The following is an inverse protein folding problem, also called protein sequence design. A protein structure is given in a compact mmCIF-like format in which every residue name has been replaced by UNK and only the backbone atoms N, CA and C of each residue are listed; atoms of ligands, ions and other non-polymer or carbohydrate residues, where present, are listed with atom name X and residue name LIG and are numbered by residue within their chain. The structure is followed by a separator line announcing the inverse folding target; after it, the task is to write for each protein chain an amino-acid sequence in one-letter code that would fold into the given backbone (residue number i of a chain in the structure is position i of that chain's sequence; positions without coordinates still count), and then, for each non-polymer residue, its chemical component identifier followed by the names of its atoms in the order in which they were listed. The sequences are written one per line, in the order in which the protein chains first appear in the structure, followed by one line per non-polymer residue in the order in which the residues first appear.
data_IF_244321088755
#
_entry.id   IF_244321088755
#
_cell.length_a   1.000
_cell.length_b   1.000
_cell.length_c   1.000
_cell.angle_alpha   90.00
_cell.angle_beta   90.00
_cell.angle_gamma   90.00
#
_symmetry.space_group_name_H-M   'P 1'
#
loop_
_entity.id
_entity.type
_entity.pdbx_description
1 polymer ?
#
# COMPACT_ATOMS: atom_id res chain seq x y z
N UNK A 1 15.33 25.93 19.33
CA UNK A 1 16.07 24.83 19.34
C UNK A 1 15.43 23.68 18.97
N UNK A 2 15.63 22.86 17.80
CA UNK A 2 15.34 21.31 17.24
C UNK A 2 16.12 20.81 18.29
N UNK A 3 14.83 19.94 19.28
CA UNK A 3 15.59 18.85 19.89
C UNK A 3 16.02 17.77 18.65
N UNK A 4 17.16 17.42 18.27
CA UNK A 4 17.46 16.46 17.51
C UNK A 4 17.17 15.04 18.06
N UNK A 5 16.12 14.61 17.28
CA UNK A 5 15.90 13.01 17.65
C UNK A 5 17.25 12.53 18.06
N UNK A 6 16.96 11.53 19.19
CA UNK A 6 18.13 10.68 19.32
C UNK A 6 18.14 9.71 18.47
N UNK A 7 19.26 9.40 17.63
CA UNK A 7 19.78 8.15 16.43
C UNK A 7 19.52 7.18 17.18
N UNK A 8 18.26 6.13 16.44
CA UNK A 8 17.86 4.91 16.94
C UNK A 8 18.62 3.86 16.11
N UNK A 9 18.71 2.77 16.02
CA UNK A 9 18.85 1.60 15.78
C UNK A 9 17.68 0.76 15.73
N UNK A 10 17.23 0.72 14.55
CA UNK A 10 15.75 0.11 14.03
C UNK A 10 16.14 -0.82 12.96
N UNK A 11 15.05 -2.45 12.87
CA UNK A 11 14.67 -2.97 12.37
C UNK A 11 13.57 -3.15 11.51
N UNK A 12 13.26 -3.20 10.12
CA UNK A 12 12.36 -3.18 9.73
C UNK A 12 12.22 -4.69 9.29
N UNK A 13 11.07 -5.18 9.45
CA UNK A 13 11.02 -6.71 9.54
C UNK A 13 9.43 -7.26 8.77
N UNK A 14 10.11 -7.78 7.84
CA UNK A 14 8.47 -8.27 6.56
C UNK A 14 8.94 -9.57 6.34
N UNK A 15 7.57 -10.27 6.01
CA UNK A 15 7.35 -12.02 5.83
C UNK A 15 8.32 -12.30 4.82
N UNK A 16 8.52 -11.90 3.27
CA UNK A 16 9.34 -12.19 2.36
C UNK A 16 9.43 -10.98 1.43
N UNK A 17 10.67 -11.09 0.84
CA UNK A 17 10.97 -10.58 -0.43
C UNK A 17 10.14 -11.08 -1.51
N UNK A 18 9.45 -9.89 -1.75
CA UNK A 18 8.50 -10.08 -3.16
C UNK A 18 8.18 -8.72 -3.84
N UNK A 19 7.54 -8.71 -5.15
CA UNK A 19 7.15 -7.30 -5.64
C UNK A 19 5.46 -7.15 -4.94
N UNK A 20 5.36 -6.31 -4.00
CA UNK A 20 3.96 -5.97 -3.80
C UNK A 20 4.29 -4.67 -2.81
N UNK A 21 3.08 -3.65 -2.44
CA UNK A 21 2.74 -2.19 -1.95
C UNK A 21 3.32 -2.28 -0.64
N UNK A 22 3.54 -3.38 0.14
CA UNK A 22 3.91 -3.83 1.65
C UNK A 22 5.21 -3.46 1.67
N UNK A 23 6.12 -4.08 0.70
CA UNK A 23 7.62 -4.32 0.46
C UNK A 23 7.79 -2.77 0.46
N UNK A 24 7.25 -2.49 -0.61
CA UNK A 24 7.65 -0.94 -1.26
C UNK A 24 7.25 0.23 -0.33
N UNK A 25 6.15 0.02 0.43
CA UNK A 25 6.12 0.71 1.90
C UNK A 25 7.48 0.85 2.97
N UNK A 26 7.01 -0.65 3.35
CA UNK A 26 8.61 -0.44 4.54
C UNK A 26 10.14 -0.15 4.10
N UNK A 27 10.38 -0.44 2.29
CA UNK A 27 11.59 0.16 2.25
C UNK A 27 11.30 1.60 1.75
N UNK A 28 10.31 2.50 1.42
CA UNK A 28 10.19 3.78 1.58
C UNK A 28 10.63 4.42 2.79
N UNK A 29 9.71 3.62 3.85
CA UNK A 29 10.21 4.31 4.93
C UNK A 29 11.33 4.03 5.54
N UNK A 30 12.11 3.00 5.24
CA UNK A 30 13.40 2.69 5.36
C UNK A 30 14.44 3.81 4.98
N UNK A 31 14.12 3.83 4.02
CA UNK A 31 14.70 4.93 2.92
C UNK A 31 14.71 6.48 4.06
N UNK A 32 13.69 7.06 4.36
CA UNK A 32 13.68 8.15 4.76
C UNK A 32 13.51 8.03 6.33
N UNK A 33 13.43 6.87 7.31
CA UNK A 33 13.90 7.04 8.42
C UNK A 33 15.46 6.96 8.50
N UNK A 34 16.53 6.62 7.51
CA UNK A 34 17.99 6.34 7.23
C UNK A 34 17.95 8.10 6.94
N UNK A 35 17.53 8.48 6.21
CA UNK A 35 17.66 10.09 5.70
C UNK A 35 17.51 11.12 6.59
N UNK A 36 16.96 10.88 8.11
CA UNK A 36 16.81 11.48 8.98
C UNK A 36 17.22 10.87 10.29
N UNK A 37 19.11 10.11 9.47
CA UNK A 37 20.05 9.52 10.54
C UNK A 37 19.91 8.58 11.61
N UNK A 38 18.58 8.06 11.17
CA UNK A 38 18.73 6.42 11.89
C UNK A 38 19.70 5.55 11.69
N UNK A 39 20.13 4.43 12.40
CA UNK A 39 20.14 3.49 11.77
C UNK A 39 19.41 2.09 11.60
N UNK A 40 18.95 2.33 10.29
CA UNK A 40 17.55 1.23 9.98
C UNK A 40 18.35 0.32 9.07
N UNK A 41 18.02 -0.81 9.31
CA UNK A 41 18.17 -2.16 8.35
C UNK A 41 16.72 -2.91 7.91
N UNK A 42 16.34 -3.61 7.17
CA UNK A 42 15.80 -4.20 6.59
C UNK A 42 16.24 -5.75 6.54
N UNK A 43 15.04 -6.51 7.45
CA UNK A 43 15.08 -7.45 7.24
C UNK A 43 13.78 -8.50 6.73
N UNK A 44 14.01 -9.51 6.09
CA UNK A 44 13.19 -10.55 5.25
C UNK A 44 13.33 -11.69 5.79
N UNK A 45 11.84 -12.15 6.09
CA UNK A 45 11.78 -13.55 7.05
C UNK A 45 12.68 -14.76 6.26
N UNK A 46 11.75 -14.53 4.74
CA UNK A 46 12.47 -15.40 3.64
C UNK A 46 12.34 -14.84 2.43
N UNK A 47 12.89 -16.00 0.89
CA UNK A 47 12.68 -14.66 -0.09
C UNK A 47 12.23 -15.64 -0.71
N UNK A 48 10.82 -15.16 -1.83
CA UNK A 48 10.46 -15.46 -2.81
C UNK A 48 10.69 -15.21 -4.31
N UNK A 49 11.54 -13.76 -3.91
CA UNK A 49 11.92 -13.27 -5.18
C UNK A 49 13.66 -12.35 -5.23
N UNK A 50 14.30 -12.60 -5.74
CA UNK A 50 15.81 -11.73 -5.11
C UNK A 50 15.67 -10.55 -5.76
N UNK A 51 14.85 -9.79 -5.59
CA UNK A 51 14.42 -8.19 -6.19
C UNK A 51 14.78 -6.98 -5.43
N UNK A 52 15.86 -7.34 -4.30
CA UNK A 52 16.23 -6.07 -3.22
C UNK A 52 17.22 -6.76 -2.70
N UNK A 53 18.23 -8.09 -3.58
CA UNK A 53 19.62 -8.41 -2.48
C UNK A 53 20.28 -7.66 -2.80
N UNK A 54 20.78 -6.89 -3.82
CA UNK A 54 21.52 -6.08 -3.71
C UNK A 54 21.86 -4.54 -3.26
N UNK A 55 20.60 -4.39 -2.30
CA UNK A 55 20.34 -3.02 -1.58
C UNK A 55 20.54 -3.14 -0.78
N UNK A 56 22.09 -1.94 -0.31
CA UNK A 56 22.63 -2.10 1.00
C UNK A 56 21.01 -1.95 2.39
N UNK A 57 22.14 -2.24 3.64
CA UNK A 57 21.26 -2.41 4.23
C UNK A 57 19.90 -3.69 4.13
N UNK A 58 19.96 -4.47 3.49
CA UNK A 58 18.95 -5.51 3.04
C UNK A 58 19.82 -6.69 3.62
N UNK A 59 18.62 -7.68 4.37
CA UNK A 59 19.01 -9.27 5.08
C UNK A 59 18.12 -9.63 4.90
N UNK A 60 18.46 -10.87 3.96
CA UNK A 60 17.67 -12.20 4.13
C UNK A 60 17.49 -13.67 5.28
N UNK A 61 16.62 -13.65 6.10
CA UNK A 61 17.11 -14.97 7.19
C UNK A 61 17.23 -15.91 7.29
N UNK A 62 16.92 -16.23 5.59
CA UNK A 62 16.05 -17.67 5.12
C UNK A 62 16.02 -17.69 4.02
N UNK A 63 17.24 -17.91 3.05
CA UNK A 63 17.32 -18.03 1.28
C UNK A 63 16.50 -18.84 0.92
N UNK A 64 14.80 -18.86 1.10
CA UNK A 64 14.28 -20.32 0.78
C UNK A 64 13.20 -19.77 0.43
N UNK A 65 12.15 -20.35 -0.87
CA UNK A 65 10.89 -19.99 -1.11
C UNK A 65 9.96 -19.85 0.08
N UNK A 66 9.94 -20.84 0.49
CA UNK A 66 8.66 -21.43 1.33
C UNK A 66 9.40 -21.98 2.56
N UNK A 67 9.18 -21.88 3.68
CA UNK A 67 9.72 -22.92 4.63
C UNK A 67 8.66 -23.57 5.24
N UNK A 68 9.41 -24.88 5.23
CA UNK A 68 8.57 -25.79 6.08
C UNK A 68 8.65 -25.53 7.43
N UNK A 69 7.89 -26.64 8.19
CA UNK A 69 8.13 -26.83 9.57
C UNK A 69 9.58 -26.39 10.49
N UNK A 70 10.61 -27.30 10.04
CA UNK A 70 11.79 -26.74 10.14
C UNK A 70 12.33 -25.70 9.88
N UNK A 71 12.05 -25.26 8.66
CA UNK A 71 12.58 -24.17 7.88
C UNK A 71 11.97 -23.07 9.23
N UNK A 72 10.35 -23.05 9.82
CA UNK A 72 9.98 -22.30 10.73
C UNK A 72 10.92 -22.39 12.10
N UNK A 73 11.11 -23.19 12.52
CA UNK A 73 12.15 -23.26 13.70
C UNK A 73 13.57 -22.89 13.40
N UNK A 74 13.92 -23.20 12.21
CA UNK A 74 15.06 -22.36 12.03
C UNK A 74 15.49 -20.87 12.13
N UNK A 75 14.25 -20.64 11.35
CA UNK A 75 14.13 -18.77 11.33
C UNK A 75 13.59 -18.32 12.80
N UNK A 76 13.32 -18.94 13.62
CA UNK A 76 12.63 -18.63 15.02
C UNK A 76 14.36 -18.18 15.71
N UNK A 77 15.33 -19.31 15.50
CA UNK A 77 16.93 -19.27 16.59
C UNK A 77 17.30 -18.46 15.66
N UNK A 78 17.26 -18.26 14.34
CA UNK A 78 18.31 -16.96 13.44
C UNK A 78 17.49 -15.77 13.79
N UNK A 79 16.58 -15.46 13.74
CA UNK A 79 15.73 -13.91 14.25
C UNK A 79 15.95 -13.71 15.98
N UNK A 80 16.10 -14.86 16.79
CA UNK A 80 16.19 -14.18 18.05
C UNK A 80 17.57 -13.95 18.10
N UNK A 81 18.74 -14.75 17.42
CA UNK A 81 20.10 -14.62 17.55
C UNK A 81 20.50 -13.16 17.06
N UNK A 82 19.91 -12.77 15.76
CA UNK A 82 20.36 -11.71 14.91
C UNK A 82 19.66 -10.52 16.05
N UNK A 83 18.47 -10.70 16.31
CA UNK A 83 18.23 -9.29 17.32
C UNK A 83 18.54 -9.35 18.85
N UNK A 84 19.00 -10.32 19.42
CA UNK A 84 20.07 -10.48 20.67
C UNK A 84 21.61 -9.93 20.42
N UNK A 85 21.77 -10.23 19.10
CA UNK A 85 23.39 -9.51 18.61
C UNK A 85 23.35 -8.23 17.97
N UNK A 86 22.28 -7.67 17.14
CA UNK A 86 21.95 -6.55 16.65
C UNK A 86 21.40 -5.50 17.83
N UNK A 87 20.75 -6.02 18.81
CA UNK A 87 20.41 -4.94 19.85
C UNK A 87 19.78 -3.74 19.70
N UNK A 88 18.56 -4.07 18.61
CA UNK A 88 18.25 -3.12 17.93
C UNK A 88 17.12 -2.18 19.30
N UNK A 89 17.05 -0.97 19.07
CA UNK A 89 15.93 -0.57 19.97
C UNK A 89 14.52 -0.55 19.94
N UNK A 90 14.14 -0.68 18.32
CA UNK A 90 13.07 -1.12 17.82
C UNK A 90 12.91 -1.78 16.16
N UNK A 91 11.83 -2.88 16.17
CA UNK A 91 11.30 -3.53 15.32
C UNK A 91 10.00 -3.03 14.80
N UNK A 92 10.15 -2.36 13.84
CA UNK A 92 8.40 -2.43 13.01
C UNK A 92 8.49 -3.61 11.76
N UNK A 93 7.56 -4.42 12.05
CA UNK A 93 6.99 -5.40 11.14
C UNK A 93 5.77 -4.91 10.40
N UNK A 94 5.96 -5.69 9.23
CA UNK A 94 4.73 -5.98 8.37
C UNK A 94 4.33 -7.16 7.77
N UNK A 95 3.20 -7.10 7.41
CA UNK A 95 2.45 -8.77 6.96
C UNK A 95 2.38 -9.48 7.66
N UNK A 96 1.28 -10.73 7.96
CA UNK A 96 0.84 -10.76 9.47
C UNK A 96 2.06 -12.08 9.72
N UNK A 97 2.43 -12.82 9.10
CA UNK A 97 3.58 -13.86 10.03
C UNK A 97 4.63 -12.57 10.79
N UNK A 98 5.32 -12.00 9.97
CA UNK A 98 5.95 -10.96 10.67
C UNK A 98 5.63 -10.42 11.91
N UNK A 99 3.84 -9.69 11.98
CA UNK A 99 3.43 -9.26 13.18
C UNK A 99 3.36 -10.16 14.15
N UNK A 100 2.89 -11.52 13.89
CA UNK A 100 2.60 -12.06 15.13
C UNK A 100 3.90 -13.21 15.40
N UNK A 101 4.22 -13.42 14.45
CA UNK A 101 5.94 -14.55 14.54
C UNK A 101 6.80 -13.53 15.13
N UNK A 102 6.91 -12.55 13.86
CA UNK A 102 8.42 -11.56 13.99
C UNK A 102 8.43 -10.72 16.09
N UNK A 103 7.55 -10.28 16.20
CA UNK A 103 7.26 -9.73 17.47
C UNK A 103 7.13 -10.44 18.43
N UNK A 104 6.98 -11.70 18.50
CA UNK A 104 7.09 -12.56 19.64
C UNK A 104 8.35 -12.92 19.83
N UNK A 105 8.75 -13.12 18.72
CA UNK A 105 10.65 -13.52 19.09
C UNK A 105 11.18 -12.31 19.10
N UNK A 106 10.95 -10.91 19.10
CA UNK A 106 11.62 -9.79 19.10
C UNK A 106 10.69 -9.30 20.49
N UNK A 107 9.90 -9.55 21.36
CA UNK A 107 10.30 -9.50 22.55
C UNK A 107 10.80 -10.52 23.40
N UNK A 108 10.85 -11.46 22.74
CA UNK A 108 11.54 -12.59 23.63
C UNK A 108 13.35 -11.87 23.68
N UNK A 109 13.55 -11.49 22.17
CA UNK A 109 15.03 -10.63 22.17
C UNK A 109 15.25 -9.78 22.87
N UNK A 110 14.38 -9.40 23.84
CA UNK A 110 14.38 -8.00 24.62
C UNK A 110 14.35 -6.45 23.90
N UNK A 111 13.82 -6.35 22.47
CA UNK A 111 13.48 -5.45 21.94
C UNK A 111 12.76 -4.82 22.34
N UNK A 112 13.12 -3.17 22.80
CA UNK A 112 12.12 -2.33 24.06
C UNK A 112 11.03 -2.05 22.98
N UNK A 113 10.63 -1.42 21.95
CA UNK A 113 9.39 -0.63 21.16
C UNK A 113 9.47 -1.86 19.76
N UNK A 114 8.01 -2.51 19.75
CA UNK A 114 7.92 -3.41 18.91
C UNK A 114 6.35 -3.23 18.28
N UNK A 115 6.57 -2.26 16.69
CA UNK A 115 5.74 -1.69 16.28
C UNK A 115 4.83 -2.88 15.39
N UNK A 116 3.97 -3.59 15.26
CA UNK A 116 3.29 -4.25 14.14
C UNK A 116 2.21 -3.47 13.21
N UNK A 117 2.51 -3.75 12.03
CA UNK A 117 1.60 -3.02 11.10
C UNK A 117 0.82 -3.75 10.47
N UNK A 118 -0.36 -3.35 10.37
CA UNK A 118 -1.21 -3.98 9.83
C UNK A 118 -1.81 -3.41 8.22
N UNK A 119 -1.67 -4.15 7.09
CA UNK A 119 -1.46 -3.70 5.68
C UNK A 119 -3.21 -3.82 4.66
N UNK A 120 -3.85 -4.66 5.85
CA UNK A 120 -4.87 -5.09 5.32
C UNK A 120 -5.95 -5.41 6.47
N UNK A 121 -7.57 -5.43 5.66
CA UNK A 121 -8.37 -5.57 6.73
C UNK A 121 -8.18 -6.96 7.53
N UNK A 122 -8.33 -7.60 8.57
CA UNK A 122 -8.02 -8.55 9.40
C UNK A 122 -8.65 -9.79 8.90
N UNK A 123 -9.85 -9.69 8.51
CA UNK A 123 -10.52 -11.32 7.40
C UNK A 123 -9.93 -11.39 6.86
N UNK A 124 -8.85 -10.89 6.28
CA UNK A 124 -8.51 -11.29 4.81
C UNK A 124 -7.27 -12.43 4.94
N UNK A 125 -6.90 -12.73 6.13
CA UNK A 125 -5.75 -13.31 6.91
C UNK A 125 -6.34 -14.71 6.83
N UNK A 126 -5.62 -15.65 7.08
CA UNK A 126 -5.49 -17.16 6.65
C UNK A 126 -6.47 -17.70 8.65
N UNK A 127 -7.35 -18.05 8.75
CA UNK A 127 -7.86 -18.16 10.18
C UNK A 127 -6.56 -18.93 11.25
N UNK A 128 -5.26 -19.39 11.15
CA UNK A 128 -4.17 -19.70 11.98
C UNK A 128 -3.34 -18.10 11.85
N UNK A 129 -3.17 -17.23 11.12
CA UNK A 129 -2.43 -16.03 11.05
C UNK A 129 -3.63 -14.72 12.17
N UNK A 130 -5.05 -14.91 11.88
CA UNK A 130 -5.40 -14.35 12.86
C UNK A 130 -5.57 -14.66 14.11
N UNK A 131 -5.41 -15.80 14.29
CA UNK A 131 -5.18 -16.41 15.48
C UNK A 131 -3.76 -16.01 16.09
N UNK A 132 -2.72 -16.07 15.47
CA UNK A 132 -1.50 -15.94 15.90
C UNK A 132 -1.04 -14.35 16.02
N UNK A 133 -1.98 -13.49 15.19
CA UNK A 133 -1.48 -12.03 15.43
C UNK A 133 -2.67 -11.52 16.85
N UNK A 134 -3.63 -12.17 17.11
CA UNK A 134 -4.75 -11.95 17.93
C UNK A 134 -3.82 -12.24 19.23
N UNK A 135 -3.12 -13.57 19.79
CA UNK A 135 -3.08 -13.99 20.57
C UNK A 135 -1.55 -13.10 20.77
N UNK A 136 -0.77 -12.82 20.33
CA UNK A 136 0.84 -12.02 20.12
C UNK A 136 0.17 -10.97 20.27
N UNK A 137 -0.79 -9.92 19.86
CA UNK A 137 -0.90 -8.83 19.98
C UNK A 137 -1.63 -8.65 21.47
N UNK A 138 -2.83 -9.60 22.16
CA UNK A 138 -3.24 -10.11 22.95
C UNK A 138 -2.12 -10.37 24.72
N UNK A 139 -1.07 -11.24 24.34
CA UNK A 139 -0.23 -10.96 25.57
C UNK A 139 0.94 -10.10 24.99
N UNK A 140 0.91 -9.03 24.85
CA UNK A 140 2.02 -7.75 24.49
C UNK A 140 2.80 -7.76 24.06
N UNK A 141 2.96 -8.64 22.80
CA UNK A 141 4.31 -8.88 22.04
C UNK A 141 4.44 -6.95 21.57
N UNK A 142 3.21 -6.55 21.12
CA UNK A 142 3.51 -5.30 20.51
C UNK A 142 3.37 -4.12 21.54
N UNK A 143 3.91 -2.99 21.44
CA UNK A 143 3.99 -1.91 22.02
C UNK A 143 3.02 -0.74 21.57
N UNK A 144 3.01 -1.03 20.06
CA UNK A 144 2.11 -0.15 19.19
C UNK A 144 1.51 -1.04 18.21
N UNK A 145 0.24 -0.92 17.69
CA UNK A 145 -0.43 -1.92 16.35
C UNK A 145 -0.83 -0.57 15.18
N UNK A 146 -0.15 -0.77 13.93
CA UNK A 146 -0.98 0.39 13.08
C UNK A 146 -1.13 -0.35 12.22
N UNK A 147 -2.33 0.35 12.02
CA UNK A 147 -3.24 0.16 10.26
C UNK A 147 -3.35 1.26 9.47
N UNK A 148 -3.16 1.00 8.19
CA UNK A 148 -2.58 2.11 7.04
C UNK A 148 -3.84 2.94 6.90
N UNK A 149 -5.46 2.59 7.59
CA UNK A 149 -5.98 3.20 7.08
C UNK A 149 -7.05 3.27 8.36
N UNK A 150 -8.13 3.72 8.96
CA UNK A 150 -9.07 3.62 9.53
C UNK A 150 -9.62 2.42 9.82
N UNK A 151 -9.99 2.34 8.27
CA UNK A 151 -10.75 0.32 8.04
C UNK A 151 -10.29 -0.42 8.17
N UNK A 152 -8.96 -0.37 8.16
CA UNK A 152 -8.02 -1.95 9.10
C UNK A 152 -7.73 -1.75 10.25
N UNK A 153 -7.77 -0.79 10.76
CA UNK A 153 -8.55 -0.37 12.46
C UNK A 153 -9.49 -1.21 12.79
N UNK A 154 -10.43 -0.34 12.00
CA UNK A 154 -11.65 -1.36 12.70
C UNK A 154 -12.09 -2.47 12.26
N UNK A 155 -11.48 -3.37 11.57
CA UNK A 155 -11.61 -4.56 11.20
C UNK A 155 -10.88 -5.87 12.31
N UNK A 156 -10.29 -4.93 13.23
CA UNK A 156 -9.80 -5.71 14.51
C UNK A 156 -10.96 -5.17 15.87
N UNK A 157 -11.77 -5.20 15.51
CA UNK A 157 -12.90 -4.20 16.26
C UNK A 157 -13.49 -5.63 17.17
N UNK A 158 -13.51 -6.77 17.24
CA UNK A 158 -14.05 -7.69 17.54
C UNK A 158 -12.41 -8.88 18.16
N UNK A 159 -11.66 -7.96 18.42
CA UNK A 159 -9.89 -8.55 18.92
C UNK A 159 -10.28 -7.74 20.25
N UNK A 160 -9.59 -9.11 21.64
CA UNK A 160 -9.37 -8.48 23.07
C UNK A 160 -9.59 -7.17 23.23
N UNK A 161 -9.66 -6.41 24.49
CA UNK A 161 -9.46 -5.13 24.67
C UNK A 161 -7.90 -4.89 24.71
N UNK A 162 -6.78 -5.75 25.33
CA UNK A 162 -5.56 -5.67 25.95
C UNK A 162 -5.02 -5.33 23.79
N UNK A 163 -5.30 -5.74 22.78
CA UNK A 163 -5.36 -6.08 21.49
C UNK A 163 -4.68 -4.72 21.20
N UNK A 164 -6.77 -4.02 21.31
CA UNK A 164 -7.29 -3.19 20.40
C UNK A 164 -6.80 -2.23 21.07
N UNK A 165 -5.84 -1.94 22.14
CA UNK A 165 -5.64 -0.65 22.62
C UNK A 165 -4.62 0.06 22.41
N UNK A 166 -3.29 -0.39 21.72
CA UNK A 166 -1.95 -0.71 20.81
C UNK A 166 -2.61 -0.24 19.30
N UNK A 167 -3.86 -0.09 19.06
CA UNK A 167 -4.32 0.07 17.88
C UNK A 167 -3.99 1.66 17.36
N UNK A 168 -3.52 2.08 16.43
CA UNK A 168 -3.58 3.42 15.60
C UNK A 168 -3.57 3.40 14.01
N UNK A 169 -3.58 4.87 13.74
CA UNK A 169 -3.53 4.84 12.06
C UNK A 169 -2.30 5.06 12.08
N UNK A 170 -1.43 5.04 10.72
CA UNK A 170 -0.20 5.68 10.00
C UNK A 170 -1.14 5.20 8.82
N UNK A 171 -1.16 6.57 7.81
CA UNK A 171 -0.91 6.05 6.39
C UNK A 171 0.29 6.16 6.10
N UNK A 172 -0.20 5.31 4.49
CA UNK A 172 0.92 5.71 3.46
C UNK A 172 1.60 6.82 3.07
N UNK A 173 2.85 6.61 2.63
CA UNK A 173 3.30 7.73 2.09
C UNK A 173 4.08 7.71 1.05
N UNK A 174 3.75 8.45 -0.01
CA UNK A 174 4.60 8.56 -1.56
C UNK A 174 5.76 9.27 -1.26
N UNK A 175 6.54 8.69 -1.90
CA UNK A 175 7.94 9.96 -2.40
C UNK A 175 7.79 10.15 -3.87
N UNK A 176 6.85 10.73 -3.73
CA UNK A 176 6.65 11.36 -5.39
C UNK A 176 7.52 11.90 -6.19
N UNK A 177 7.96 11.61 -6.88
CA UNK A 177 8.65 12.46 -7.95
C UNK A 177 8.25 12.13 -9.73
N UNK A 178 7.55 13.57 -10.08
CA UNK A 178 6.91 13.53 -11.60
C UNK A 178 7.62 13.04 -12.12
N UNK A 179 7.20 13.03 -13.53
CA UNK A 179 7.74 12.62 -14.50
C UNK A 179 8.52 13.97 -15.73
N UNK A 180 9.34 13.81 -16.01
CA UNK A 180 10.14 14.35 -16.76
C UNK A 180 9.39 14.68 -18.58
N UNK A 181 8.77 13.54 -18.81
CA UNK A 181 8.03 13.42 -19.63
C UNK A 181 7.09 14.39 -19.75
N UNK A 182 6.88 14.83 -21.32
CA UNK A 182 5.51 15.19 -21.66
C UNK A 182 4.25 13.92 -22.12
N UNK A 183 3.28 14.16 -22.08
CA UNK A 183 2.23 12.81 -22.50
C UNK A 183 2.53 12.46 -23.57
N UNK A 184 3.01 13.11 -24.35
CA UNK A 184 2.72 12.13 -25.89
C UNK A 184 4.26 11.17 -25.42
N UNK A 185 5.51 11.22 -25.20
CA UNK A 185 6.20 10.84 -25.03
C UNK A 185 6.16 9.77 -23.81
N UNK A 186 5.77 9.78 -23.25
CA UNK A 186 5.25 9.26 -21.73
C UNK A 186 4.70 7.40 -22.21
N UNK A 187 3.33 8.29 -23.37
CA UNK A 187 2.74 7.22 -24.37
C UNK A 187 3.59 6.50 -25.67
N UNK A 188 4.50 6.50 -26.10
CA UNK A 188 5.47 6.50 -26.55
C UNK A 188 6.17 5.08 -26.27
N UNK A 189 6.72 6.15 -24.75
CA UNK A 189 7.98 5.03 -24.06
C UNK A 189 6.86 3.81 -24.22
N UNK A 190 5.83 3.63 -23.87
CA UNK A 190 5.56 1.82 -23.43
C UNK A 190 3.88 1.80 -24.54
N UNK A 191 4.56 2.56 -25.82
CA UNK A 191 4.21 1.76 -26.76
C UNK A 191 2.42 1.98 -26.61
N UNK A 192 1.77 3.32 -26.01
CA UNK A 192 0.16 3.05 -26.44
C UNK A 192 -0.42 4.52 -27.12
N UNK A 193 -1.46 4.42 -27.54
CA UNK A 193 -2.33 4.93 -28.55
C UNK A 193 -2.04 6.49 -28.10
N UNK A 194 -1.58 6.91 -29.53
CA UNK A 194 -1.24 8.36 -29.26
C UNK A 194 -2.76 9.68 -29.28
N UNK A 195 -3.47 8.96 -29.47
CA UNK A 195 -4.79 9.76 -29.16
C UNK A 195 -6.02 9.43 -28.41
N UNK A 196 -6.97 9.93 -28.25
CA UNK A 196 -7.80 9.24 -27.03
C UNK A 196 -7.71 9.46 -25.83
N UNK A 197 -8.95 9.59 -24.86
CA UNK A 197 -8.25 8.82 -23.11
C UNK A 197 -7.86 7.46 -23.15
N UNK A 198 -6.76 7.64 -22.23
CA UNK A 198 -6.64 6.08 -21.43
C UNK A 198 -6.67 5.99 -19.83
N UNK A 199 -7.63 5.59 -19.73
CA UNK A 199 -7.93 4.54 -18.57
C UNK A 199 -6.39 3.76 -17.93
N UNK A 200 -6.42 4.19 -17.06
CA UNK A 200 -5.02 2.96 -16.59
C UNK A 200 -5.53 2.41 -15.08
N UNK A 201 -5.33 1.53 -14.90
CA UNK A 201 -5.38 0.58 -13.70
C UNK A 201 -3.69 -0.42 -13.13
N UNK A 202 -3.51 0.00 -12.34
CA UNK A 202 -1.81 -0.44 -11.79
C UNK A 202 -2.25 -1.91 -10.33
N UNK A 203 -1.84 -2.70 -10.75
CA UNK A 203 -2.18 -3.64 -9.91
C UNK A 203 -1.79 -5.19 -10.02
N UNK A 204 -2.06 -6.12 -9.49
CA UNK A 204 -1.54 -7.48 -9.66
C UNK A 204 -3.30 -7.75 -10.18
N UNK A 205 -3.32 -9.07 -11.45
CA UNK A 205 -4.04 -9.35 -11.99
C UNK A 205 -4.84 -10.56 -11.40
N UNK A 206 -5.42 -10.01 -10.27
CA UNK A 206 -6.05 -10.94 -9.18
C UNK A 206 -7.38 -10.22 -9.01
N UNK A 207 -8.43 -11.36 -8.20
CA UNK A 207 -9.67 -11.03 -7.81
C UNK A 207 -10.29 -10.05 -7.24
N UNK A 208 -8.74 -9.94 -6.57
CA UNK A 208 -9.02 -8.80 -5.75
C UNK A 208 -8.96 -7.41 -6.13
N UNK A 209 -8.67 -7.33 -7.41
CA UNK A 209 -8.33 -6.14 -7.84
C UNK A 209 -10.03 -5.90 -9.04
N UNK A 210 -10.04 -6.99 -9.34
CA UNK A 210 -11.96 -7.01 -10.10
C UNK A 210 -11.62 -6.29 -11.63
N UNK A 211 -10.16 -6.62 -12.07
CA UNK A 211 -10.10 -5.57 -13.49
C UNK A 211 -11.38 -6.08 -13.95
N UNK A 212 -11.64 -7.14 -14.07
CA UNK A 212 -12.55 -7.57 -15.17
C UNK A 212 -14.06 -7.00 -15.30
N UNK A 213 -14.51 -5.73 -14.07
CA UNK A 213 -15.35 -4.66 -13.69
C UNK A 213 -15.00 -3.94 -14.83
N UNK A 214 -13.71 -3.26 -14.99
CA UNK A 214 -13.02 -2.24 -16.20
C UNK A 214 -13.64 -3.08 -17.36
N UNK A 215 -13.12 -4.07 -17.48
CA UNK A 215 -13.70 -4.93 -19.33
C UNK A 215 -15.03 -5.06 -19.46
N UNK A 216 -16.02 -5.16 -18.52
CA UNK A 216 -17.22 -5.41 -18.57
C UNK A 216 -18.10 -3.56 -19.27
N UNK A 217 -17.64 -2.52 -18.82
CA UNK A 217 -17.50 -1.45 -18.90
C UNK A 217 -17.22 -0.90 -20.24
N UNK A 218 -16.38 -1.08 -20.76
CA UNK A 218 -15.51 -0.53 -21.83
C UNK A 218 -16.19 -0.86 -22.62
N UNK A 219 -17.40 -1.79 -23.21
CA UNK A 219 -18.19 -1.56 -24.76
C UNK A 219 -18.82 -0.83 -24.76
N UNK A 220 -19.28 0.42 -23.63
CA UNK A 220 -20.39 1.18 -23.51
C UNK A 220 -19.48 2.82 -22.98
N UNK A 221 -18.01 2.62 -23.52
CA UNK A 221 -17.57 3.78 -23.59
C UNK A 221 -17.48 4.19 -24.78
N UNK A 222 -18.06 5.58 -25.46
CA UNK A 222 -17.40 6.06 -26.49
C UNK A 222 -16.47 6.27 -27.04
N UNK A 223 -14.66 6.32 -26.47
CA UNK A 223 -13.78 6.68 -27.02
C UNK A 223 -13.08 5.99 -26.02
N UNK A 224 -11.44 5.42 -25.85
CA UNK A 224 -10.37 5.68 -24.99
C UNK A 224 -10.37 3.94 -25.30
N UNK A 225 -8.78 4.01 -24.52
CA UNK A 225 -8.39 2.91 -24.04
C UNK A 225 -8.14 2.32 -23.01
N UNK A 226 -8.01 0.79 -22.59
CA UNK A 226 -7.68 0.68 -21.04
C UNK A 226 -6.55 0.13 -20.81
N UNK A 227 -5.74 0.47 -20.24
CA UNK A 227 -4.18 -0.09 -20.13
C UNK A 227 -4.39 -0.94 -18.46
N UNK A 228 -3.95 -2.29 -18.19
CA UNK A 228 -3.83 -2.83 -17.22
C UNK A 228 -2.49 -3.27 -17.09
N UNK A 229 -1.67 -2.85 -16.07
CA UNK A 229 -0.41 -2.21 -15.60
C UNK A 229 -0.32 -3.49 -14.56
N UNK A 230 0.43 -4.55 -14.59
CA UNK A 230 0.38 -5.63 -13.93
C UNK A 230 0.90 -7.12 -14.47
N UNK A 231 1.14 -8.18 -13.39
CA UNK A 231 0.68 -9.46 -13.77
C UNK A 231 0.09 -9.96 -12.84
N UNK A 232 -0.16 -11.61 -13.16
CA UNK A 232 -1.25 -12.15 -12.09
C UNK A 232 -1.94 -13.25 -12.51
N UNK A 233 -2.71 -13.77 -11.45
CA UNK A 233 -2.99 -15.61 -11.91
C UNK A 233 -4.58 -15.43 -12.68
N UNK A 234 -4.89 -14.14 -12.65
CA UNK A 234 -6.28 -13.75 -13.59
C UNK A 234 -5.61 -13.14 -14.94
N UNK A 235 -4.42 -13.27 -15.50
CA UNK A 235 -4.20 -12.40 -17.09
C UNK A 235 -5.04 -13.29 -17.95
N UNK A 236 -5.02 -14.79 -18.11
CA UNK A 236 -5.73 -15.47 -19.35
C UNK A 236 -6.81 -15.23 -18.74
N UNK A 237 -7.57 -15.64 -17.55
CA UNK A 237 -9.04 -14.97 -17.91
C UNK A 237 -9.69 -13.61 -18.17
N UNK A 238 -8.85 -12.66 -17.69
CA UNK A 238 -8.76 -11.00 -18.32
C UNK A 238 -8.88 -11.37 -19.73
N UNK A 239 -7.35 -11.77 -20.24
CA UNK A 239 -7.59 -11.63 -22.19
C UNK A 239 -8.67 -12.33 -22.51
N UNK A 240 -9.14 -13.80 -22.41
CA UNK A 240 -10.29 -14.28 -22.47
C UNK A 240 -11.83 -13.11 -22.60
N UNK A 241 -11.64 -12.58 -21.73
CA UNK A 241 -12.99 -11.69 -20.94
C UNK A 241 -12.96 -10.39 -22.05
N UNK A 242 -11.88 -10.22 -22.09
CA UNK A 242 -11.85 -8.98 -23.14
C UNK A 242 -12.57 -9.15 -24.95
N UNK A 243 -12.01 -10.72 -25.02
CA UNK A 243 -12.10 -11.37 -26.54
C UNK A 243 -13.57 -11.52 -26.49
N UNK A 244 -14.22 -11.85 -25.33
CA UNK A 244 -15.55 -12.60 -25.11
C UNK A 244 -16.51 -10.93 -25.63
N UNK A 245 -16.17 -9.96 -25.02
CA UNK A 245 -16.74 -8.86 -25.14
C UNK A 245 -16.19 -7.94 -26.00
N UNK A 246 -15.41 -8.43 -27.21
CA UNK A 246 -15.35 -7.90 -28.44
C UNK A 246 -14.19 -6.43 -28.19
N UNK A 247 -13.52 -6.38 -26.78
CA UNK A 247 -12.77 -5.32 -26.71
C UNK A 247 -11.35 -5.18 -26.90
N UNK A 248 -11.17 -6.62 -27.62
CA UNK A 248 -9.36 -6.67 -27.10
C UNK A 248 -8.35 -5.34 -28.28
N UNK A 249 -9.06 -4.98 -29.18
CA UNK A 249 -8.45 -4.13 -29.65
C UNK A 249 -8.69 -2.65 -29.04
N UNK A 250 -9.20 -2.31 -27.71
CA UNK A 250 -9.02 -1.51 -26.82
C UNK A 250 -8.68 -1.33 -26.08
N UNK A 251 -8.23 -2.90 -25.36
CA UNK A 251 -7.33 -3.02 -23.61
C UNK A 251 -5.85 -3.83 -24.21
N UNK A 252 -5.04 -2.66 -23.16
CA UNK A 252 -3.22 -2.99 -23.67
C UNK A 252 -3.40 -4.00 -21.90
N UNK A 253 -2.65 -4.75 -22.23
CA UNK A 253 -1.59 -6.14 -21.10
C UNK A 253 -0.44 -5.02 -20.99
N UNK A 254 -0.10 -4.64 -19.86
CA UNK A 254 1.71 -4.18 -20.24
C UNK A 254 2.47 -5.03 -19.35
N UNK A 255 1.69 -6.03 -18.80
CA UNK A 255 2.30 -6.88 -17.63
C UNK A 255 2.95 -6.13 -16.85
N UNK A 256 4.33 -6.65 -15.83
CA UNK A 256 5.12 -6.11 -15.38
C UNK A 256 5.55 -4.39 -15.11
N UNK A 257 5.42 -3.64 -14.79
CA UNK A 257 6.43 -2.40 -14.91
C UNK A 257 7.32 -2.10 -13.85
N UNK A 258 8.43 -1.72 -13.97
CA UNK A 258 9.62 -1.13 -13.25
C UNK A 258 8.72 -0.47 -12.83
N UNK A 259 9.39 -0.13 -11.35
CA UNK A 259 8.93 0.74 -9.99
C UNK A 259 9.62 2.11 -10.38
N UNK A 260 10.46 2.64 -10.98
CA UNK A 260 11.02 3.59 -11.85
C UNK A 260 10.37 4.27 -13.02
N UNK A 261 9.53 3.29 -13.42
CA UNK A 261 8.95 3.84 -14.69
C UNK A 261 7.58 3.99 -14.27
N UNK A 262 6.76 3.92 -12.98
CA UNK A 262 5.43 4.03 -12.70
C UNK A 262 5.30 5.36 -12.91
N UNK A 263 5.96 7.07 -12.78
CA UNK A 263 5.47 8.20 -12.91
C UNK A 263 5.23 8.50 -14.33
N UNK A 264 6.37 7.73 -15.39
CA UNK A 264 5.96 7.97 -16.55
C UNK A 264 4.65 7.52 -16.96
N UNK A 265 4.67 6.12 -16.39
CA UNK A 265 3.19 5.46 -17.34
C UNK A 265 2.01 6.29 -16.32
N UNK A 266 1.84 6.76 -15.67
CA UNK A 266 0.70 7.71 -14.61
C UNK A 266 0.96 9.01 -15.48
N UNK A 267 1.63 9.43 -15.84
CA UNK A 267 2.43 10.70 -17.08
C UNK A 267 1.36 9.95 -18.74
N UNK A 268 1.58 9.45 -18.98
CA UNK A 268 0.86 8.99 -19.90
C UNK A 268 -0.89 8.66 -20.09
N UNK A 269 -1.36 8.32 -18.84
CA UNK A 269 -2.82 8.20 -18.78
C UNK A 269 -4.03 9.60 -18.51
N UNK A 270 -4.69 9.64 -18.62
CA UNK A 270 -5.73 10.68 -18.01
C UNK A 270 -6.44 9.99 -17.04
N UNK A 271 -6.97 9.31 -17.27
CA UNK A 271 -8.24 8.47 -16.16
C UNK A 271 -7.58 7.53 -14.99
N UNK A 272 -7.96 7.03 -13.91
CA UNK A 272 -7.38 6.09 -13.37
C UNK A 272 -8.50 5.68 -12.85
N UNK A 273 -8.49 4.54 -13.16
CA UNK A 273 -9.59 3.81 -12.32
C UNK A 273 -9.38 2.14 -11.63
N UNK A 274 -9.85 2.27 -10.27
CA UNK A 274 -9.39 0.89 -9.30
C UNK A 274 -10.62 0.19 -8.71
N UNK A 275 -11.25 -0.46 -9.68
CA UNK A 275 -12.45 -1.27 -9.13
C UNK A 275 -12.22 -2.41 -7.88
N UNK A 276 -11.51 -2.11 -6.85
CA UNK A 276 -10.77 -2.89 -6.21
C UNK A 276 -11.93 -3.90 -4.91
N UNK A 277 -12.03 -5.13 -4.99
CA UNK A 277 -12.90 -5.44 -3.73
C UNK A 277 -12.74 -5.28 -2.20
N UNK A 278 -11.37 -5.10 -1.76
CA UNK A 278 -11.03 -4.52 -0.74
C UNK A 278 -8.97 -4.27 -0.50
N UNK A 279 -8.98 -3.44 0.43
CA UNK A 279 -7.89 -2.32 0.23
C UNK A 279 -7.24 -2.31 1.71
N UNK A 280 -6.24 -2.34 2.29
CA UNK A 280 -6.13 -1.39 3.81
C UNK A 280 -5.56 0.12 3.66
N UNK A 281 -4.56 0.23 2.28
CA UNK A 281 -4.58 1.73 1.33
C UNK A 281 -3.79 1.67 0.45
N UNK A 282 -4.39 1.94 -0.73
CA UNK A 282 -3.88 1.42 -2.02
C UNK A 282 -2.76 2.35 -2.66
N UNK A 283 -1.59 2.16 -2.75
CA UNK A 283 0.14 2.88 -3.04
C UNK A 283 -0.80 3.33 -4.73
N UNK A 284 -1.02 2.84 -5.40
CA UNK A 284 -1.33 2.76 -6.32
C UNK A 284 -2.27 4.18 -7.19
N UNK A 285 -3.49 4.48 -6.15
CA UNK A 285 -4.60 5.02 -6.00
C UNK A 285 -3.77 6.29 -5.20
N UNK A 286 -3.05 6.55 -4.54
CA UNK A 286 -2.34 7.33 -3.83
C UNK A 286 -1.32 8.31 -4.57
N UNK A 287 -0.46 7.31 -5.87
CA UNK A 287 -0.02 7.72 -6.62
C UNK A 287 -0.52 8.57 -7.96
N UNK A 288 -1.81 7.89 -8.12
CA UNK A 288 -2.51 8.34 -9.23
C UNK A 288 -2.82 9.87 -8.85
N UNK A 289 -3.28 9.88 -7.50
CA UNK A 289 -3.54 11.27 -6.87
C UNK A 289 -2.22 12.44 -7.24
N UNK A 290 -0.74 11.85 -6.25
CA UNK A 290 0.04 13.02 -6.59
C UNK A 290 0.34 13.03 -8.29
N UNK A 291 0.19 12.43 -8.97
CA UNK A 291 0.05 12.28 -10.65
C UNK A 291 -0.56 13.36 -11.11
N UNK A 292 -1.74 13.36 -10.21
CA UNK A 292 -2.96 14.63 -10.82
C UNK A 292 -3.55 13.75 -11.93
N UNK A 293 -4.20 12.25 -11.91
CA UNK A 293 -4.91 11.98 -12.55
C UNK A 293 -6.62 12.31 -12.25
N UNK A 294 -7.79 12.02 -12.65
CA UNK A 294 -9.31 12.18 -12.24
C UNK A 294 -9.05 10.51 -12.04
N UNK A 295 -9.74 9.95 -10.93
CA UNK A 295 -9.40 9.07 -9.94
C UNK A 295 -11.13 8.56 -10.33
N UNK A 296 -11.48 7.20 -10.26
CA UNK A 296 -12.45 6.54 -10.09
C UNK A 296 -11.88 5.04 -9.40
N UNK A 297 -12.96 4.93 -8.70
CA UNK A 297 -12.50 4.08 -7.18
C UNK A 297 -14.21 3.37 -6.92
N UNK A 298 -13.85 2.24 -6.65
CA UNK A 298 -14.85 1.52 -5.67
C UNK A 298 -14.59 2.37 -4.21
N UNK A 299 -16.32 2.11 -3.74
CA UNK A 299 -17.04 3.21 -2.87
C UNK A 299 -17.11 1.88 -1.41
N UNK A 300 -15.47 1.45 -1.18
CA UNK A 300 -14.58 0.20 -0.28
C UNK A 300 -14.25 1.46 0.75
N UNK A 301 -14.35 1.57 2.45
CA UNK A 301 -14.23 1.75 3.07
C UNK A 301 -12.38 2.64 3.24
N UNK A 302 -11.80 1.84 2.81
CA UNK A 302 -9.95 2.18 2.86
C UNK A 302 -9.92 3.40 1.83
N UNK A 303 -11.05 3.11 0.46
CA UNK A 303 -10.84 3.89 -0.98
C UNK A 303 -11.63 5.52 -0.40
N UNK A 304 -13.03 5.06 0.67
CA UNK A 304 -13.54 6.43 0.56
C UNK A 304 -12.78 7.23 1.61
N UNK A 305 -11.91 6.33 2.80
CA UNK A 305 -10.89 6.83 4.05
C UNK A 305 -10.22 8.09 2.82
N UNK A 306 -9.15 7.39 1.63
CA UNK A 306 -8.33 7.83 0.89
C UNK A 306 -8.50 9.21 0.27
N UNK A 307 -9.61 9.16 -0.64
CA UNK A 307 -10.35 10.07 -1.65
C UNK A 307 -11.32 11.08 -0.45
N UNK A 308 -11.58 11.28 0.40
CA UNK A 308 -11.90 12.10 1.02
C UNK A 308 -13.49 12.29 1.76
N UNK A 309 -13.94 11.32 1.81
CA UNK A 309 -15.69 10.56 1.79
C UNK A 309 -15.93 10.38 0.20
N UNK A 310 -17.68 10.63 0.57
CA UNK A 310 -18.44 10.48 -0.80
C UNK A 310 -18.93 11.76 -0.57
N UNK A 311 -19.41 12.39 -1.37
CA UNK A 311 -20.25 13.87 -2.19
C UNK A 311 -18.98 14.95 -2.69
N UNK A 312 -19.32 15.76 -2.88
CA UNK A 312 -18.74 16.81 -2.71
C UNK A 312 -17.31 17.12 -2.56
N UNK A 313 -17.18 16.73 -1.29
CA UNK A 313 -15.46 16.26 -0.74
C UNK A 313 -14.63 15.66 -1.46
N UNK A 314 -15.25 14.75 -1.96
CA UNK A 314 -14.33 13.56 -2.41
C UNK A 314 -13.98 14.12 -3.67
N UNK A 315 -12.32 13.62 -4.06
CA UNK A 315 -11.52 13.86 -4.99
C UNK A 315 -11.53 12.85 -6.11
N UNK A 316 -12.16 11.60 -6.01
CA UNK A 316 -12.88 11.11 -7.43
C UNK A 316 -14.11 10.65 -7.11
N UNK A 317 -14.55 9.68 -8.05
CA UNK A 317 -15.63 9.10 -7.93
C UNK A 317 -15.53 7.89 -7.26
N UNK A 318 -16.54 7.37 -6.34
CA UNK A 318 -16.58 6.44 -5.25
C UNK A 318 -17.97 5.85 -5.76
N UNK A 319 -17.65 4.89 -6.33
CA UNK A 319 -18.83 3.96 -6.75
C UNK A 319 -19.18 2.30 -6.85
N UNK A 320 -19.66 1.73 -6.33
CA UNK A 320 -20.45 0.45 -5.82
C UNK A 320 -19.83 -0.79 -6.77
N UNK A 321 -19.81 -1.71 -6.28
CA UNK A 321 -19.17 -2.93 -7.28
C UNK A 321 -20.11 -3.90 -7.79
N UNK A 322 -21.05 -3.49 -8.05
CA UNK A 322 -22.40 -4.27 -8.06
C UNK A 322 -23.14 -3.38 -8.98
N UNK A 323 -22.58 -1.92 -9.59
CA UNK A 323 -23.95 -1.12 -10.52
C UNK A 323 -22.82 -0.71 -11.49
N UNK A 324 -22.54 -1.70 -12.92
CA UNK A 324 -21.53 -1.57 -13.90
C UNK A 324 -22.12 -0.17 -14.95
N UNK A 325 -23.58 0.51 -14.39
CA UNK A 325 -24.12 1.44 -15.10
C UNK A 325 -23.36 3.18 -14.26
N UNK A 326 -23.15 2.53 -13.48
CA UNK A 326 -22.52 3.70 -12.66
C UNK A 326 -21.26 3.83 -12.97
N UNK A 327 -20.23 2.94 -13.33
CA UNK A 327 -19.11 2.88 -13.48
C UNK A 327 -18.86 3.44 -15.13
N UNK A 328 -19.76 2.83 -15.76
CA UNK A 328 -19.92 3.59 -17.05
C UNK A 328 -20.05 5.10 -17.48
N UNK A 329 -21.23 5.09 -16.83
CA UNK A 329 -21.90 6.84 -16.61
C UNK A 329 -20.32 7.67 -16.03
N UNK A 330 -19.80 7.37 -15.25
CA UNK A 330 -18.78 8.26 -14.39
C UNK A 330 -17.60 7.71 -15.36
N UNK A 331 -17.09 6.83 -15.82
CA UNK A 331 -16.00 7.12 -17.02
C UNK A 331 -16.36 7.68 -17.96
N UNK A 332 -17.52 7.09 -18.32
CA UNK A 332 -18.01 8.01 -19.73
C UNK A 332 -18.41 9.67 -19.76
N UNK A 333 -18.58 10.01 -18.36
CA UNK A 333 -18.46 11.56 -18.27
C UNK A 333 -16.75 12.30 -18.49
N UNK A 334 -15.94 11.32 -17.94
CA UNK A 334 -14.36 11.35 -17.41
C UNK A 334 -14.03 11.08 -19.06
N UNK A 335 -14.07 10.38 -20.03
CA UNK A 335 -13.72 10.16 -21.53
C UNK A 335 -14.59 11.83 -22.32
N UNK A 336 -15.79 12.06 -22.51
CA UNK A 336 -15.50 13.01 -23.14
C UNK A 336 -15.67 14.52 -22.66
N UNK A 337 -15.34 14.70 -21.55
CA UNK A 337 -15.02 16.00 -20.43
C UNK A 337 -13.44 16.38 -20.30
N UNK A 338 -12.55 16.91 -20.33
CA UNK A 338 -11.56 17.16 -20.16
C UNK A 338 -11.19 18.56 -19.42
N UNK A 339 -12.18 19.30 -19.42
CA UNK A 339 -12.27 19.73 -18.32
C UNK A 339 -12.61 19.54 -16.59
N UNK A 340 -13.52 18.15 -17.04
CA UNK A 340 -13.94 17.80 -15.28
C UNK A 340 -12.92 16.48 -15.01
N UNK A 341 -12.06 16.16 -16.22
CA UNK A 341 -10.40 15.04 -15.68
C UNK A 341 -9.10 16.18 -14.86
N UNK A 342 -9.42 17.93 -15.38
CA UNK A 342 -8.63 18.24 -15.15
C UNK A 342 -9.05 19.47 -13.73
N UNK A 343 -10.26 19.15 -13.55
CA UNK A 343 -10.97 19.69 -12.10
C UNK A 343 -10.71 18.53 -11.16
N UNK A 344 -11.09 17.25 -11.24
CA UNK A 344 -10.76 15.98 -10.72
C UNK A 344 -9.10 16.01 -9.82
N UNK A 345 -8.19 16.05 -11.10
CA UNK A 345 -6.95 15.96 -11.03
C UNK A 345 -6.22 17.09 -9.82
N UNK A 346 -6.93 18.33 -9.93
CA UNK A 346 -6.37 18.95 -8.94
C UNK A 346 -6.81 19.22 -7.82
N UNK A 347 -8.24 18.66 -7.40
CA UNK A 347 -8.35 18.01 -5.94
C UNK A 347 -7.55 16.88 -5.30
N UNK A 348 -7.56 15.85 -6.82
CA UNK A 348 -6.44 14.81 -5.79
C UNK A 348 -5.13 15.31 -5.83
N UNK A 349 -4.34 15.73 -6.15
CA UNK A 349 -3.07 16.12 -6.38
C UNK A 349 -2.66 16.81 -4.40
N UNK A 350 -3.93 18.32 -4.54
CA UNK A 350 -3.98 18.73 -3.29
C UNK A 350 -4.54 17.82 -1.92
N UNK A 351 -4.98 16.70 -2.45
CA UNK A 351 -5.59 16.43 -1.01
C UNK A 351 -4.30 14.83 -0.99
N UNK A 352 -3.16 14.86 -1.97
CA UNK A 352 -2.12 13.74 -2.16
C UNK A 352 -1.28 14.23 -1.34
N UNK A 353 -1.29 15.42 -0.77
CA UNK A 353 -0.13 16.53 0.23
C UNK A 353 -0.80 15.92 1.77
N UNK A 354 -1.41 15.10 2.04
CA UNK A 354 -1.66 14.26 3.42
C UNK A 354 -0.91 13.06 3.33
N UNK A 355 -0.63 12.44 2.43
CA UNK A 355 -0.39 10.90 2.22
C UNK A 355 1.21 11.14 1.67
N UNK A 356 2.26 11.83 2.11
CA UNK A 356 3.30 12.11 1.99
C UNK A 356 4.36 11.18 2.84
N UNK A 357 5.61 10.60 2.37
CA UNK A 357 6.66 9.81 2.78
C UNK A 357 7.03 10.43 4.21
N UNK A 358 7.06 11.90 4.37
CA UNK A 358 7.43 12.39 6.25
C UNK A 358 6.34 12.52 6.74
N UNK A 359 4.90 12.49 6.66
CA UNK A 359 4.04 12.05 7.56
C UNK A 359 3.64 10.93 7.77
N UNK A 360 4.16 9.56 7.13
CA UNK A 360 4.29 8.62 7.23
C UNK A 360 5.45 8.42 8.19
N UNK A 361 6.83 8.27 7.72
CA UNK A 361 8.02 8.28 8.81
C UNK A 361 7.58 8.92 10.31
N UNK A 362 6.74 10.30 10.59
CA UNK A 362 6.44 11.18 11.62
C UNK A 362 5.76 10.37 12.15
N UNK A 363 4.60 9.85 11.68
CA UNK A 363 3.64 8.54 12.54
C UNK A 363 4.71 7.44 13.30
N UNK A 364 5.62 6.52 12.35
CA UNK A 364 6.34 5.64 12.77
C UNK A 364 7.45 5.91 13.95
N UNK A 365 7.95 7.41 13.64
CA UNK A 365 8.86 7.86 14.58
C UNK A 365 8.21 8.04 16.38
N UNK A 366 7.22 8.39 16.31
CA UNK A 366 6.26 9.04 17.43
C UNK A 366 5.87 7.03 17.89
N UNK A 367 6.14 6.50 17.51
CA UNK A 367 5.69 5.47 18.18
C UNK A 367 6.74 4.48 18.17
N UNK A 368 8.42 4.58 17.55
CA UNK A 368 9.69 3.87 18.25
C UNK A 368 10.31 4.57 19.24
N UNK A 369 9.89 6.02 19.53
CA UNK A 369 10.58 6.98 20.79
C UNK A 369 10.18 5.91 21.92
N UNK A 370 11.88 6.18 22.22
CA UNK A 370 12.30 5.17 23.68
C UNK A 370 12.10 6.34 24.68
N UNK A 371 11.65 7.31 24.61
CA UNK A 371 11.67 8.26 25.42
C UNK A 371 10.01 8.34 26.31
N UNK A 372 9.14 8.40 25.32
CA UNK A 372 7.99 7.89 25.43
C UNK A 372 7.22 7.25 26.58
N UNK A 373 6.44 7.32 27.12
CA UNK A 373 5.45 6.28 28.01
C UNK A 373 5.16 5.28 27.38
N UNK A 374 5.07 4.18 27.78
CA UNK A 374 4.43 2.64 27.20
C UNK A 374 2.83 3.73 26.83
N UNK A 375 2.40 2.75 25.91
CA UNK A 375 0.51 3.18 25.88
C UNK A 375 -0.18 4.68 25.59
N UNK A 376 0.37 5.49 25.34
CA UNK A 376 -0.58 6.69 24.74
C UNK A 376 -0.64 6.35 23.40
N UNK A 377 -1.98 6.50 23.53
CA UNK A 377 -3.01 6.30 22.52
C UNK A 377 -2.58 7.76 21.50
N UNK A 378 -2.21 7.76 20.71
CA UNK A 378 -2.38 9.25 19.87
C UNK A 378 -3.00 9.55 18.94
N UNK A 379 -4.08 10.04 19.33
CA UNK A 379 -5.71 10.53 18.63
C UNK A 379 -4.77 11.43 17.23
N UNK A 380 -5.56 10.21 16.32
CA UNK A 380 -5.40 10.88 14.99
C UNK A 380 -5.99 12.43 14.64
N UNK A 381 -7.24 12.87 15.30
CA UNK A 381 -7.98 14.05 14.94
C UNK A 381 -7.34 15.19 15.66
N UNK A 382 -6.50 15.06 16.10
CA UNK A 382 -5.76 16.75 16.12
C UNK A 382 -5.14 17.35 14.93
N UNK A 383 -4.82 17.12 14.08
CA UNK A 383 -4.53 17.57 12.44
C UNK A 383 -5.56 17.93 11.60
N UNK A 384 -6.61 17.52 11.57
CA UNK A 384 -7.68 17.80 10.24
C UNK A 384 -8.96 18.83 11.01
N UNK A 385 -8.53 19.31 11.91
CA UNK A 385 -9.62 20.13 12.44
C UNK A 385 -9.09 21.59 12.43
N UNK A 386 -8.20 22.53 11.68
CA UNK A 386 -7.74 23.37 11.82
C UNK A 386 -7.38 23.96 10.41
N UNK A 387 -8.23 24.26 9.76
CA UNK A 387 -8.77 25.72 8.65
C UNK A 387 -9.97 25.66 8.39
N UNK A 388 -10.82 26.04 8.67
CA UNK A 388 -12.06 26.62 7.85
C UNK A 388 -11.05 27.97 7.68
#
# INVERSE_FOLDING_TARGET
MNATTPRLRLVLLITHMDQGGAQEALLRLGRSLRSRGHDVETWFLYEKSPLYRNEDNIRVLLPVRSPGAVGYLQLMVRLFRQLRAHRPDAVISFLPLANGFGQAVARLAGVPRRVASQRNPSWTYTPWMQRLDRLAGTLGCYTANVGNSQSVVDSFAAYPQPYRRHLTVVHNGIDWRSSELDPAAARARFGLPAGGPLILNIGRLAEQKNQSLLLRVLPSLSAGHLVLAGDGNDRGKLERLAADLGVTSRVIFLGEVARAAIPDLLRAADIFAMPTLFEGQSNAVLEAMHAGLAIVSSDIPAQVETLGGSGEDAVGDLLPLDDDGAWTRSLEALVRDPALRALMAERARARAQLFTVDRMTDGFERLVDISAPEGRVFSPQAGLRQRS
#
